data_IF_179188277821
#
_entry.id   IF_179188277821
#
_cell.length_a   1.000
_cell.length_b   1.000
_cell.length_c   1.000
_cell.angle_alpha   90.00
_cell.angle_beta   90.00
_cell.angle_gamma   90.00
#
_symmetry.space_group_name_H-M   'P 1'
#
loop_
_entity.id
_entity.type
_entity.pdbx_description
1 polymer ?
#
# COMPACT_ATOMS: atom_id res chain seq x y z
N UNK A 1 49.02 -48.92 30.19
CA UNK A 1 48.14 -48.32 29.05
C UNK A 1 47.22 -48.76 28.30
N UNK A 2 46.47 -49.36 28.37
CA UNK A 2 45.36 -48.13 27.58
C UNK A 2 44.17 -48.32 28.20
N UNK A 3 43.11 -47.53 28.44
CA UNK A 3 41.78 -47.47 28.99
C UNK A 3 40.95 -47.83 28.30
N UNK A 4 39.89 -48.65 27.87
CA UNK A 4 38.83 -48.59 27.18
C UNK A 4 38.06 -47.39 26.52
N UNK A 5 38.37 -47.58 24.72
CA UNK A 5 37.91 -46.42 24.67
C UNK A 5 36.54 -46.06 24.70
N UNK A 6 35.78 -44.94 25.04
CA UNK A 6 34.25 -44.78 25.21
C UNK A 6 33.56 -44.97 23.85
N UNK A 7 32.76 -46.02 23.67
CA UNK A 7 32.22 -46.08 22.69
C UNK A 7 31.62 -44.09 22.46
N UNK A 8 31.48 -43.98 21.44
CA UNK A 8 30.99 -42.75 20.75
C UNK A 8 29.51 -43.03 20.44
N UNK A 9 28.51 -42.60 21.39
CA UNK A 9 27.00 -42.68 20.79
C UNK A 9 26.94 -41.66 20.29
N UNK A 10 27.00 -41.38 18.84
CA UNK A 10 26.57 -40.49 17.99
C UNK A 10 25.58 -40.05 18.22
N UNK A 11 24.29 -39.20 19.05
CA UNK A 11 23.11 -38.97 18.84
C UNK A 11 23.50 -38.10 17.66
N UNK A 12 23.15 -38.24 16.79
CA UNK A 12 22.72 -37.87 15.12
C UNK A 12 21.33 -36.80 15.93
N UNK A 13 21.54 -35.28 15.54
CA UNK A 13 20.40 -34.64 16.27
C UNK A 13 18.87 -35.30 15.57
N UNK A 14 18.29 -34.98 16.03
CA UNK A 14 16.92 -35.57 15.71
C UNK A 14 16.71 -34.37 14.21
N UNK A 15 16.39 -34.59 13.74
CA UNK A 15 16.08 -33.51 12.69
C UNK A 15 14.33 -33.71 12.44
N UNK A 16 13.86 -32.61 13.17
CA UNK A 16 12.56 -32.81 13.27
C UNK A 16 11.93 -32.48 11.75
N UNK A 17 11.25 -33.59 11.64
CA UNK A 17 10.61 -33.38 9.91
C UNK A 17 9.45 -32.00 9.94
N UNK A 18 9.55 -30.79 9.52
CA UNK A 18 8.84 -29.73 9.52
C UNK A 18 7.83 -30.08 8.19
N UNK A 19 7.93 -30.82 7.54
CA UNK A 19 7.70 -30.99 6.36
C UNK A 19 6.19 -32.50 6.05
N UNK A 20 6.50 -32.86 7.76
CA UNK A 20 5.32 -33.92 7.85
C UNK A 20 4.17 -33.55 9.10
N UNK A 21 4.61 -31.61 9.18
CA UNK A 21 3.54 -31.00 10.46
C UNK A 21 2.04 -31.42 9.41
N UNK A 22 1.31 -31.30 10.67
CA UNK A 22 -0.26 -31.73 10.21
C UNK A 22 -0.87 -30.41 9.43
N UNK A 23 -1.79 -31.22 8.66
CA UNK A 23 -2.92 -29.37 7.61
C UNK A 23 -3.47 -28.10 8.67
N UNK A 24 -3.89 -28.65 9.40
CA UNK A 24 -3.86 -28.00 10.31
C UNK A 24 -3.73 -27.13 11.00
N UNK A 25 -2.19 -27.66 11.57
CA UNK A 25 -1.29 -26.82 11.78
C UNK A 25 -0.63 -26.02 11.08
N UNK A 26 -0.09 -26.34 9.91
CA UNK A 26 0.77 -25.72 8.65
C UNK A 26 -0.56 -24.44 8.11
N UNK A 27 -2.14 -24.83 8.60
CA UNK A 27 -2.91 -23.63 7.89
C UNK A 27 -2.57 -22.54 9.16
N UNK A 28 -2.57 -23.07 10.61
CA UNK A 28 -2.29 -22.18 11.72
C UNK A 28 -1.25 -21.49 11.27
N UNK A 29 0.28 -21.79 11.53
CA UNK A 29 1.24 -21.02 10.84
C UNK A 29 0.92 -19.89 9.41
N UNK A 30 0.53 -20.44 8.32
CA UNK A 30 0.55 -19.51 7.17
C UNK A 30 -0.23 -18.31 7.81
N UNK A 31 -1.25 -18.95 8.14
CA UNK A 31 -2.59 -17.53 8.66
C UNK A 31 -1.76 -16.60 9.39
N UNK A 32 -0.69 -17.17 10.62
CA UNK A 32 0.09 -16.51 11.14
C UNK A 32 0.93 -15.49 10.20
N UNK A 33 1.61 -15.85 9.00
CA UNK A 33 2.89 -15.29 8.61
C UNK A 33 2.01 -14.30 7.90
N UNK A 34 0.89 -14.47 7.08
CA UNK A 34 0.36 -13.68 5.88
C UNK A 34 0.68 -13.98 4.49
N UNK A 35 0.19 -13.37 3.83
CA UNK A 35 0.73 -13.74 1.91
C UNK A 35 1.75 -13.02 1.56
N UNK A 36 2.37 -11.95 1.98
CA UNK A 36 3.80 -11.31 1.75
C UNK A 36 5.10 -12.68 2.10
N UNK A 37 4.73 -13.49 3.40
CA UNK A 37 5.76 -13.78 4.14
C UNK A 37 5.46 -15.50 3.48
N UNK A 38 4.52 -15.80 3.04
CA UNK A 38 4.09 -17.33 2.52
C UNK A 38 4.76 -17.41 0.98
N UNK A 39 4.59 -16.15 -0.15
CA UNK A 39 5.33 -16.25 -0.89
C UNK A 39 6.84 -16.05 -0.72
N UNK A 40 7.17 -15.25 -0.12
CA UNK A 40 8.48 -14.85 -0.09
C UNK A 40 9.67 -16.04 0.13
N UNK A 41 8.76 -17.03 1.40
CA UNK A 41 9.89 -17.72 2.25
C UNK A 41 8.81 -19.27 2.23
N UNK A 42 7.65 -19.34 3.06
CA UNK A 42 7.37 -20.53 3.72
C UNK A 42 6.75 -21.35 2.00
N UNK A 43 6.07 -20.97 0.85
CA UNK A 43 5.96 -22.37 -0.29
C UNK A 43 7.23 -22.78 -0.63
N UNK A 44 8.17 -22.01 -0.36
CA UNK A 44 9.48 -22.36 -0.92
C UNK A 44 10.39 -23.41 0.07
N UNK A 45 9.48 -23.74 0.86
CA UNK A 45 10.38 -24.41 1.95
C UNK A 45 10.30 -26.07 1.20
N UNK A 46 8.81 -26.79 1.21
CA UNK A 46 8.71 -28.30 0.62
C UNK A 46 7.61 -27.58 0.15
N UNK A 47 7.87 -28.94 -0.82
CA UNK A 47 6.03 -29.12 -1.96
C UNK A 47 4.93 -29.17 -1.11
N UNK A 48 4.75 -30.02 0.07
CA UNK A 48 3.84 -30.28 0.90
C UNK A 48 3.30 -28.45 1.57
N UNK A 49 4.68 -27.05 1.67
CA UNK A 49 4.00 -26.37 2.09
C UNK A 49 3.48 -25.37 1.05
N UNK A 50 4.34 -25.41 -0.04
CA UNK A 50 3.83 -25.10 -1.13
C UNK A 50 2.01 -25.51 -1.87
N UNK A 51 1.85 -26.81 -1.67
CA UNK A 51 0.26 -27.14 -1.91
C UNK A 51 -0.57 -26.49 -0.88
N UNK A 52 -0.08 -26.74 0.48
CA UNK A 52 -0.83 -25.63 1.20
C UNK A 52 -1.67 -24.27 0.86
N UNK A 53 -0.06 -23.53 0.59
CA UNK A 53 -0.35 -21.98 0.39
C UNK A 53 -1.49 -22.07 -1.00
N UNK A 54 -0.72 -22.90 -2.14
CA UNK A 54 -1.46 -22.46 -3.41
C UNK A 54 -2.74 -23.11 -3.08
N UNK A 55 -3.49 -24.40 -2.49
CA UNK A 55 -4.47 -24.63 -2.81
C UNK A 55 -5.88 -24.13 -1.18
N UNK A 56 -4.68 -23.89 -0.76
CA UNK A 56 -6.08 -22.90 0.55
C UNK A 56 -6.59 -21.51 0.22
N UNK A 57 -7.74 -21.24 -0.12
CA UNK A 57 -7.80 -19.81 -0.48
C UNK A 57 -8.16 -19.15 0.90
N UNK A 58 -8.48 -19.49 2.10
CA UNK A 58 -8.75 -19.08 3.49
C UNK A 58 -7.28 -18.45 3.66
N UNK A 59 -6.17 -18.53 3.10
CA UNK A 59 -5.04 -17.87 3.19
C UNK A 59 -5.12 -16.66 2.87
N UNK A 60 -5.89 -16.48 1.39
CA UNK A 60 -5.45 -15.19 0.94
C UNK A 60 -7.09 -14.25 0.52
N UNK A 61 -7.55 -14.45 2.17
CA UNK A 61 -8.85 -14.06 2.34
C UNK A 61 -8.28 -12.31 2.73
N UNK A 62 -7.11 -12.28 3.23
CA UNK A 62 -6.46 -10.40 3.65
C UNK A 62 -5.13 -10.72 2.68
N UNK A 63 -5.22 -9.74 1.53
CA UNK A 63 -4.01 -9.64 1.27
C UNK A 63 -3.15 -8.66 1.50
N UNK A 64 -1.94 -8.88 1.57
CA UNK A 64 -1.01 -7.57 2.06
C UNK A 64 0.33 -7.76 1.48
N UNK A 65 0.51 -6.45 0.73
CA UNK A 65 1.69 -6.54 -0.63
C UNK A 65 2.86 -6.12 0.15
N UNK A 66 3.19 -5.58 1.54
CA UNK A 66 3.92 -4.30 2.11
C UNK A 66 3.52 -3.42 1.79
N UNK A 67 3.63 -2.35 2.16
CA UNK A 67 3.82 -1.49 2.24
C UNK A 67 4.72 -0.27 3.08
N UNK A 68 4.79 -1.37 4.23
CA UNK A 68 6.21 -0.95 5.35
C UNK A 68 7.53 -1.21 4.76
N UNK A 69 7.84 -2.17 4.11
CA UNK A 69 9.17 -2.32 3.72
C UNK A 69 10.16 -1.70 3.13
N UNK A 70 11.25 -1.38 4.05
CA UNK A 70 12.07 -0.07 2.88
C UNK A 70 12.22 -1.03 1.66
N UNK A 71 12.65 -2.11 1.22
CA UNK A 71 12.50 -3.04 0.54
C UNK A 71 11.94 -2.87 -0.37
N UNK A 72 10.44 -2.56 -0.51
CA UNK A 72 8.71 -2.66 -1.49
C UNK A 72 9.89 -1.61 -2.22
N UNK A 73 10.56 -0.43 -2.19
CA UNK A 73 10.93 -0.05 -3.01
C UNK A 73 12.07 -0.59 -4.34
N UNK A 74 12.26 -1.61 -3.83
CA UNK A 74 13.59 -2.32 -5.20
C UNK A 74 12.27 -3.34 -5.94
N UNK A 75 11.52 -3.64 -5.12
CA UNK A 75 10.70 -4.69 -5.72
C UNK A 75 9.19 -4.47 -6.51
N UNK A 76 9.65 -3.57 -7.11
CA UNK A 76 8.90 -2.94 -8.06
C UNK A 76 8.24 -3.54 -9.19
N UNK A 77 9.28 -4.00 -9.48
CA UNK A 77 9.06 -4.89 -11.15
C UNK A 77 8.46 -6.29 -10.87
N UNK A 78 8.06 -7.18 -9.80
CA UNK A 78 7.06 -7.90 -9.76
C UNK A 78 6.40 -7.69 -8.59
N UNK A 79 5.93 -6.80 -8.10
CA UNK A 79 4.77 -6.69 -7.36
C UNK A 79 3.34 -6.64 -7.95
N UNK A 80 3.15 -6.48 -8.90
CA UNK A 80 1.86 -6.34 -9.64
C UNK A 80 1.62 -8.36 -9.87
N UNK A 81 2.57 -8.74 -10.33
CA UNK A 81 2.51 -10.05 -10.53
C UNK A 81 1.90 -11.02 -9.44
N UNK A 82 3.15 -10.98 -7.84
CA UNK A 82 2.84 -11.63 -7.32
C UNK A 82 1.32 -11.18 -6.10
N UNK A 83 0.78 -9.72 -6.24
CA UNK A 83 0.09 -9.33 -6.57
C UNK A 83 -1.45 -10.18 -6.76
N UNK A 84 -1.36 -10.12 -8.24
CA UNK A 84 -2.10 -11.14 -9.34
C UNK A 84 -2.18 -12.64 -8.84
N UNK A 85 -1.05 -13.00 -8.55
CA UNK A 85 -1.17 -14.45 -8.04
C UNK A 85 -2.00 -15.04 -6.28
N UNK A 86 -1.73 -13.77 -5.53
CA UNK A 86 -2.41 -13.89 -4.02
C UNK A 86 -3.79 -13.79 -4.50
N UNK A 87 -4.33 -12.59 -5.16
CA UNK A 87 -5.52 -12.43 -5.34
C UNK A 87 -6.57 -14.01 -6.36
N UNK A 88 -5.68 -14.51 -7.12
CA UNK A 88 -6.22 -15.50 -7.35
C UNK A 88 -6.19 -16.89 -6.85
N UNK A 89 -5.64 -16.98 -5.77
CA UNK A 89 -5.32 -18.37 -5.09
C UNK A 89 -6.60 -17.75 -3.90
N UNK A 90 -6.79 -16.68 -3.32
CA UNK A 90 -8.29 -16.35 -3.26
C UNK A 90 -9.29 -16.43 -3.29
N UNK A 91 -9.13 -17.21 -4.79
CA UNK A 91 -10.72 -17.78 -5.89
C UNK A 91 -11.82 -17.06 -5.42
N UNK A 92 -11.60 -15.72 -5.50
CA UNK A 92 -13.14 -14.74 -5.14
C UNK A 92 -13.31 -14.49 -4.02
N UNK A 93 -12.63 -15.00 -3.02
CA UNK A 93 -13.31 -14.67 -1.55
C UNK A 93 -12.14 -13.82 -0.94
N UNK A 94 -10.74 -12.86 -1.57
CA UNK A 94 -10.09 -11.65 -1.17
C UNK A 94 -11.35 -10.90 -0.44
N UNK A 95 -11.39 -10.52 0.45
CA UNK A 95 -12.19 -9.45 1.37
C UNK A 95 -11.01 -8.11 1.98
N UNK A 96 -10.04 -8.30 1.57
CA UNK A 96 -8.67 -6.79 2.14
C UNK A 96 -8.12 -7.16 0.98
N UNK A 97 -7.22 -6.15 0.48
CA UNK A 97 -6.51 -5.92 -0.41
C UNK A 97 -5.39 -4.61 0.14
N UNK A 98 -4.11 -4.65 0.74
CA UNK A 98 -2.99 -3.33 0.54
C UNK A 98 -1.80 -3.83 0.32
N UNK A 99 -1.51 -2.60 -1.02
CA UNK A 99 -0.42 -2.42 -1.33
C UNK A 99 0.00 -1.56 -2.54
N UNK A 100 0.94 -1.88 -3.29
CA UNK A 100 1.14 -0.85 -4.28
C UNK A 100 0.38 -1.85 -5.10
N UNK A 101 -0.58 -0.16 -5.81
CA UNK A 101 -1.18 -0.77 -6.94
C UNK A 101 -1.29 0.44 -8.15
N UNK A 102 -1.35 -0.20 -9.67
CA UNK A 102 -1.41 0.57 -10.75
C UNK A 102 -3.25 0.38 -11.73
N UNK A 103 -3.38 0.54 -12.16
CA UNK A 103 -4.30 0.57 -13.07
C UNK A 103 -4.56 -0.54 -13.62
N UNK A 104 -3.80 -1.58 -14.16
CA UNK A 104 -4.05 -2.84 -14.27
C UNK A 104 -4.37 -3.78 -13.39
N UNK A 105 -3.70 -3.66 -11.96
CA UNK A 105 -3.96 -4.07 -11.23
C UNK A 105 -5.32 -4.07 -10.29
N UNK A 106 -5.59 -2.72 -10.29
CA UNK A 106 -6.74 -1.72 -9.59
C UNK A 106 -8.30 -3.01 -10.66
N UNK A 107 -8.17 -2.78 -11.87
CA UNK A 107 -9.05 -3.43 -12.93
C UNK A 107 -9.01 -4.67 -12.70
N UNK A 108 -7.80 -5.73 -12.20
CA UNK A 108 -7.98 -7.20 -11.86
C UNK A 108 -8.47 -7.58 -10.46
N UNK A 109 -8.54 -6.55 -9.64
CA UNK A 109 -9.09 -6.79 -8.37
C UNK A 109 -10.61 -6.32 -8.47
N UNK A 110 -11.21 -5.65 -9.18
CA UNK A 110 -12.48 -5.22 -9.30
C UNK A 110 -13.37 -6.40 -10.01
N UNK A 111 -12.50 -7.40 -10.72
CA UNK A 111 -13.06 -8.80 -11.44
C UNK A 111 -13.04 -9.54 -10.79
N UNK A 112 -11.59 -9.77 -10.02
CA UNK A 112 -11.21 -10.97 -9.06
C UNK A 112 -11.42 -11.34 -7.84
N UNK A 113 -11.62 -9.90 -7.12
CA UNK A 113 -11.81 -9.85 -5.88
C UNK A 113 -13.53 -9.25 -5.16
N UNK A 114 -14.45 -10.04 -5.94
CA UNK A 114 -16.19 -9.22 -5.78
C UNK A 114 -16.66 -9.06 -3.85
N UNK A 115 -15.37 -9.66 -3.30
CA UNK A 115 -16.22 -10.00 -1.84
C UNK A 115 -15.26 -8.93 -0.84
N UNK A 116 -14.60 -7.77 -1.87
CA UNK A 116 -13.40 -6.74 -1.38
C UNK A 116 -14.80 -5.79 -0.60
N UNK A 117 -13.86 -5.91 0.60
CA UNK A 117 -14.61 -5.25 1.70
C UNK A 117 -12.88 -3.90 2.51
N UNK A 118 -12.69 -4.35 2.04
CA UNK A 118 -11.21 -2.76 2.17
C UNK A 118 -10.22 -3.15 0.98
N UNK A 119 -9.85 -1.49 0.68
CA UNK A 119 -8.86 -1.74 -0.39
C UNK A 119 -7.89 -0.15 0.30
N UNK A 120 -6.86 -0.63 0.23
CA UNK A 120 -5.69 -0.05 0.65
C UNK A 120 -4.42 -0.12 -0.47
N UNK A 121 -4.36 1.72 -1.05
CA UNK A 121 -3.88 1.56 -2.07
C UNK A 121 -2.24 2.71 -2.03
N UNK A 122 -1.09 2.04 -1.57
CA UNK A 122 -0.14 2.60 -1.33
C UNK A 122 0.20 3.04 -2.59
N UNK A 123 1.16 4.03 -2.98
CA UNK A 123 1.73 4.21 -4.15
C UNK A 123 0.81 4.56 -4.72
N UNK A 124 -0.12 4.69 -5.03
CA UNK A 124 -0.99 4.23 -6.05
C UNK A 124 -0.25 5.23 -7.31
N UNK A 125 -0.10 4.65 -8.64
CA UNK A 125 0.29 5.24 -9.71
C UNK A 125 -0.87 5.18 -10.96
N UNK A 126 -2.36 5.22 -10.47
CA UNK A 126 -3.43 5.04 -11.68
C UNK A 126 -3.95 6.22 -12.11
N UNK A 127 -4.69 6.75 -12.64
CA UNK A 127 -5.54 7.46 -12.75
C UNK A 127 -6.92 7.78 -11.86
N UNK A 128 -7.65 8.86 -11.69
CA UNK A 128 -8.90 9.09 -11.20
C UNK A 128 -9.88 8.28 -11.56
N UNK A 129 -10.36 8.53 -12.84
CA UNK A 129 -10.84 8.05 -13.75
C UNK A 129 -11.25 6.76 -13.66
N UNK A 130 -10.11 5.51 -13.47
CA UNK A 130 -10.10 4.19 -13.26
C UNK A 130 -10.84 3.37 -11.98
N UNK A 131 -9.16 4.36 -10.87
CA UNK A 131 -10.38 4.42 -9.65
C UNK A 131 -11.79 4.44 -9.49
N UNK A 132 -12.16 5.60 -10.10
CA UNK A 132 -14.09 5.47 -9.48
C UNK A 132 -14.87 4.41 -10.12
N UNK A 133 -14.25 4.33 -11.79
CA UNK A 133 -14.82 3.00 -12.27
C UNK A 133 -14.83 2.03 -11.48
N UNK A 134 -13.70 1.34 -10.75
CA UNK A 134 -13.92 0.55 -10.07
C UNK A 134 -14.81 0.18 -8.56
N UNK A 135 -14.08 1.68 -8.03
CA UNK A 135 -15.43 1.57 -7.13
C UNK A 135 -16.58 1.27 -7.41
N UNK A 136 -17.17 2.13 -8.03
CA UNK A 136 -18.39 1.84 -8.79
C UNK A 136 -19.07 0.28 -9.02
N UNK A 137 -17.97 -0.86 -9.64
CA UNK A 137 -18.00 -1.94 -9.27
C UNK A 137 -18.01 -2.96 -7.72
N UNK A 138 -17.60 -2.46 -7.21
CA UNK A 138 -16.73 -2.54 -5.37
C UNK A 138 -18.44 -2.14 -4.43
N UNK A 139 -19.83 -3.17 -4.74
CA UNK A 139 -20.28 -2.52 -3.89
C UNK A 139 -20.89 -2.57 -2.54
N UNK A 140 -19.54 -3.92 -2.19
CA UNK A 140 -18.99 -4.44 -0.61
C UNK A 140 -18.21 -3.44 0.04
N UNK A 141 -17.70 -2.09 -0.58
CA UNK A 141 -16.33 -1.48 0.22
C UNK A 141 -16.78 -1.04 1.11
N UNK A 142 -16.23 -1.19 2.15
CA UNK A 142 -16.95 -0.35 3.60
C UNK A 142 -15.29 0.50 4.04
N UNK A 143 -14.23 0.16 3.86
CA UNK A 143 -12.77 0.87 3.74
C UNK A 143 -12.11 1.01 2.57
N UNK A 144 -11.35 2.26 2.74
CA UNK A 144 -10.79 2.60 1.63
C UNK A 144 -9.77 3.50 1.47
N UNK A 145 -8.43 3.36 1.68
CA UNK A 145 -7.02 4.35 1.61
C UNK A 145 -6.43 4.33 0.43
N UNK A 146 -6.55 5.62 0.17
CA UNK A 146 -5.35 5.93 -0.91
C UNK A 146 -4.24 6.90 -0.93
N UNK A 147 -3.34 6.70 -0.98
CA UNK A 147 -2.05 7.19 -1.20
C UNK A 147 -1.42 7.23 -2.47
N UNK A 148 -1.85 8.37 -3.27
CA UNK A 148 -1.19 8.95 -4.54
C UNK A 148 0.62 8.72 -4.43
N UNK A 149 0.82 8.00 -5.64
CA UNK A 149 2.63 8.40 -5.79
C UNK A 149 2.76 9.49 -6.06
N UNK A 150 4.23 9.96 -5.70
CA UNK A 150 4.58 11.53 -6.14
C UNK A 150 5.13 11.64 -7.77
N UNK A 151 5.32 10.20 -8.29
CA UNK A 151 5.66 10.27 -9.43
C UNK A 151 4.61 10.35 -10.74
N UNK A 152 3.74 10.62 -10.16
CA UNK A 152 1.96 10.49 -10.84
C UNK A 152 1.51 12.03 -11.22
N UNK A 153 1.59 12.69 -12.03
CA UNK A 153 1.03 13.69 -12.90
C UNK A 153 -0.06 13.31 -12.99
N UNK A 154 -0.98 11.93 -13.14
CA UNK A 154 -2.19 12.01 -13.42
C UNK A 154 -3.38 11.55 -12.53
N UNK A 155 -2.88 12.10 -10.80
CA UNK A 155 -3.94 12.07 -10.28
C UNK A 155 -4.09 13.08 -10.42
N UNK A 156 -5.31 13.99 -10.61
CA UNK A 156 -6.40 14.87 -10.82
C UNK A 156 -6.58 15.67 -9.53
N UNK A 157 -6.39 16.73 -9.58
CA UNK A 157 -7.00 17.85 -8.56
C UNK A 157 -8.90 17.25 -8.24
N UNK A 158 -9.22 17.06 -7.07
CA UNK A 158 -10.05 16.51 -6.73
C UNK A 158 -10.54 14.85 -6.37
N UNK A 159 -9.06 14.30 -5.78
CA UNK A 159 -9.63 12.52 -6.00
C UNK A 159 -10.51 12.58 -4.72
N UNK A 160 -10.69 13.43 -3.80
CA UNK A 160 -11.38 13.15 -2.48
C UNK A 160 -13.01 13.42 -3.16
N UNK A 161 -13.16 14.49 -4.05
CA UNK A 161 -14.66 14.47 -4.08
C UNK A 161 -14.91 13.55 -5.24
N UNK A 162 -14.03 13.04 -6.25
CA UNK A 162 -14.16 12.55 -7.30
C UNK A 162 -14.85 10.86 -6.36
N UNK A 163 -13.77 10.07 -5.27
CA UNK A 163 -13.71 9.29 -4.44
C UNK A 163 -15.05 9.12 -3.56
N UNK A 164 -15.67 9.96 -3.26
CA UNK A 164 -16.88 10.15 -2.37
C UNK A 164 -17.89 9.84 -3.56
N UNK A 165 -18.28 10.67 -4.90
CA UNK A 165 -19.16 10.38 -5.75
C UNK A 165 -18.91 8.90 -6.18
N UNK A 166 -17.92 8.19 -6.05
CA UNK A 166 -17.92 7.09 -6.79
C UNK A 166 -18.29 5.96 -5.70
N UNK A 167 -17.90 6.37 -4.05
CA UNK A 167 -18.62 5.24 -3.30
C UNK A 167 -19.19 5.70 -2.28
N UNK A 168 -20.48 6.37 -2.35
CA UNK A 168 -20.66 7.07 -1.06
C UNK A 168 -21.50 6.44 0.01
N UNK A 169 -21.73 5.19 0.07
CA UNK A 169 -21.86 4.27 1.12
C UNK A 169 -20.63 3.59 2.09
N UNK A 170 -19.31 3.93 2.09
CA UNK A 170 -18.49 3.96 2.15
C UNK A 170 -18.20 4.26 3.85
N UNK A 171 -17.26 3.49 4.88
CA UNK A 171 -17.31 3.94 6.67
C UNK A 171 -16.56 4.24 6.87
N UNK A 172 -15.25 4.08 5.78
CA UNK A 172 -13.68 4.45 6.41
C UNK A 172 -13.35 5.25 5.08
N UNK A 173 -12.88 6.33 5.10
CA UNK A 173 -11.64 7.09 3.93
C UNK A 173 -11.09 7.57 4.42
N UNK A 174 -9.42 7.40 3.96
CA UNK A 174 -7.98 7.68 4.14
C UNK A 174 -7.38 8.14 3.15
N UNK A 175 -7.25 9.49 2.94
CA UNK A 175 -6.24 9.76 1.75
C UNK A 175 -5.46 10.17 2.22
N UNK A 176 -3.90 10.26 1.39
CA UNK A 176 -2.79 10.56 2.31
C UNK A 176 -1.93 11.15 0.82
N UNK A 177 -1.96 12.16 0.94
CA UNK A 177 -1.76 12.65 -0.27
C UNK A 177 0.05 13.47 -0.42
N UNK A 178 0.96 12.69 0.62
CA UNK A 178 2.04 12.89 0.92
C UNK A 178 2.45 11.38 1.81
N UNK A 179 3.72 10.86 1.07
CA UNK A 179 4.44 9.28 1.28
C UNK A 179 5.24 9.90 2.33
N UNK A 180 5.55 11.14 2.74
CA UNK A 180 6.94 11.46 3.24
C UNK A 180 6.76 11.73 4.66
N UNK A 181 7.16 10.83 5.75
CA UNK A 181 7.34 11.39 7.13
C UNK A 181 8.09 12.50 7.08
N UNK A 182 7.47 13.85 7.25
CA UNK A 182 8.36 15.50 7.37
C UNK A 182 9.50 14.80 8.63
N UNK A 183 10.52 14.65 7.69
CA UNK A 183 11.64 14.59 8.37
C UNK A 183 12.13 16.38 7.90
N UNK A 184 11.93 17.34 9.28
CA UNK A 184 12.37 18.45 8.45
C UNK A 184 14.27 18.25 7.61
N UNK A 185 14.23 19.13 6.69
CA UNK A 185 15.00 18.85 5.69
C UNK A 185 14.96 18.83 4.40
N UNK A 186 13.98 19.31 3.17
CA UNK A 186 14.86 19.27 1.89
C UNK A 186 13.54 18.23 1.24
N UNK A 187 12.38 19.36 1.50
CA UNK A 187 11.67 19.04 -0.52
C UNK A 187 10.37 19.88 -0.06
N UNK A 188 10.87 21.10 -0.41
CA UNK A 188 9.93 22.13 -0.30
C UNK A 188 10.04 22.48 -2.33
N UNK A 189 9.58 21.71 -3.39
CA UNK A 189 9.52 22.01 -4.96
C UNK A 189 7.61 21.77 -4.77
N UNK A 190 7.18 23.09 -5.88
CA UNK A 190 6.05 22.91 -6.55
C UNK A 190 5.23 21.97 -6.27
N UNK A 191 5.40 20.67 -6.55
CA UNK A 191 5.41 19.35 -6.56
C UNK A 191 4.42 18.54 -5.31
N UNK A 192 4.01 19.21 -4.29
CA UNK A 192 3.04 19.16 -3.32
C UNK A 192 1.70 18.10 -4.32
N UNK A 193 1.28 16.99 -4.25
CA UNK A 193 -0.31 17.57 -4.53
C UNK A 193 -1.25 18.25 -3.74
N UNK A 194 -1.11 19.51 -4.06
CA UNK A 194 -2.42 20.64 -3.05
C UNK A 194 -3.70 19.99 -3.90
N UNK A 195 -3.75 19.58 -2.92
CA UNK A 195 -5.79 19.17 -3.31
C UNK A 195 -6.49 19.73 -2.47
N UNK A 196 -7.17 21.11 -3.04
CA UNK A 196 -7.78 21.59 -2.19
C UNK A 196 -9.42 21.48 -2.14
N UNK A 197 -10.00 20.97 -1.19
CA UNK A 197 -11.34 20.53 -0.89
C UNK A 197 -12.27 21.79 -1.51
N UNK A 198 -12.93 21.14 -2.62
CA UNK A 198 -14.02 22.82 -3.11
C UNK A 198 -14.89 22.36 -3.04
N UNK A 199 -15.66 21.34 -2.06
CA UNK A 199 -16.81 21.33 -1.17
C UNK A 199 -18.44 20.72 -1.66
N UNK A 200 -18.06 20.12 -3.17
CA UNK A 200 -19.17 19.25 -3.80
C UNK A 200 -18.99 17.92 -3.66
N UNK A 201 -19.57 17.32 -2.50
CA UNK A 201 -19.66 15.79 -2.05
C UNK A 201 -20.91 15.88 -2.23
N UNK A 202 -21.46 14.04 -2.77
CA UNK A 202 -22.45 13.46 -2.42
C UNK A 202 -22.95 13.37 -0.20
N UNK A 203 -24.04 13.09 -0.27
CA UNK A 203 -24.23 12.77 1.11
C UNK A 203 -23.71 11.62 1.54
N UNK A 204 -22.81 11.63 2.50
CA UNK A 204 -21.84 10.65 2.76
C UNK A 204 -22.73 9.94 4.06
N UNK A 205 -24.01 9.36 3.49
CA UNK A 205 -24.75 8.64 4.97
C UNK A 205 -24.18 7.56 5.68
N UNK A 206 -22.96 7.11 5.35
CA UNK A 206 -22.54 6.17 6.21
C UNK A 206 -20.80 6.14 6.87
N UNK A 207 -20.53 7.26 6.13
CA UNK A 207 -19.09 7.50 6.67
C UNK A 207 -19.35 7.75 8.26
N UNK A 208 -18.17 7.05 8.95
CA UNK A 208 -18.07 6.66 10.09
C UNK A 208 -16.59 7.55 10.62
N UNK A 209 -15.90 7.34 9.32
CA UNK A 209 -14.15 7.93 9.96
C UNK A 209 -13.87 8.58 8.83
N UNK A 210 -12.96 9.63 8.86
CA UNK A 210 -12.34 10.42 7.55
C UNK A 210 -11.14 10.76 8.06
N UNK A 211 -10.00 10.51 7.22
CA UNK A 211 -8.39 10.57 7.73
C UNK A 211 -7.72 11.18 6.48
N UNK A 212 -7.57 12.42 6.42
CA UNK A 212 -7.08 13.45 5.48
C UNK A 212 -5.78 13.96 5.86
N UNK A 213 -4.77 13.31 5.46
CA UNK A 213 -3.25 13.60 5.31
C UNK A 213 -2.75 14.33 4.11
N UNK A 214 -1.65 15.39 4.74
CA UNK A 214 -0.88 16.69 4.03
C UNK A 214 -2.65 17.02 2.41
N UNK A 215 -3.40 17.63 3.23
CA UNK A 215 -4.36 18.73 2.29
C UNK A 215 -4.47 19.65 2.99
N UNK A 216 -4.89 20.99 1.65
CA UNK A 216 -4.82 22.71 2.18
C UNK A 216 -6.81 22.28 2.62
N UNK A 217 -7.15 22.50 3.58
CA UNK A 217 -8.81 22.45 4.12
C UNK A 217 -8.96 24.21 4.34
N UNK A 218 -10.49 24.32 3.32
CA UNK A 218 -10.70 25.60 3.60
C UNK A 218 -11.94 25.56 4.66
N UNK A 219 -12.44 26.73 5.39
CA UNK A 219 -13.67 26.47 6.23
C UNK A 219 -15.23 26.28 5.47
N UNK A 220 -14.79 26.50 4.03
CA UNK A 220 -15.68 26.07 3.39
C UNK A 220 -15.90 24.41 3.09
N UNK A 221 -14.87 24.26 2.49
CA UNK A 221 -14.27 22.59 2.35
C UNK A 221 -15.17 21.99 3.89
N UNK A 222 -14.40 22.15 4.87
CA UNK A 222 -14.74 21.48 6.45
C UNK A 222 -16.32 21.35 6.95
N UNK A 223 -16.99 22.95 6.20
CA UNK A 223 -18.44 22.91 6.67
C UNK A 223 -18.80 21.55 5.55
N UNK A 224 -18.39 21.83 4.08
CA UNK A 224 -18.83 21.02 3.28
C UNK A 224 -19.60 19.20 3.81
N UNK A 225 -17.92 19.16 4.24
CA UNK A 225 -17.56 17.68 5.27
C UNK A 225 -18.61 17.39 6.04
N UNK A 226 -18.88 18.22 7.18
CA UNK A 226 -19.22 17.80 8.33
C UNK A 226 -21.10 18.43 8.24
N UNK A 227 -21.44 18.44 6.62
CA UNK A 227 -23.12 18.80 6.46
C UNK A 227 -23.36 17.60 5.85
N UNK A 228 -22.16 17.25 5.10
CA UNK A 228 -22.41 16.13 3.78
C UNK A 228 -22.09 14.69 4.70
N UNK A 229 -21.53 14.44 5.62
CA UNK A 229 -21.01 13.60 6.89
C UNK A 229 -21.94 13.38 7.94
N UNK A 230 -23.41 13.21 7.73
CA UNK A 230 -23.83 13.12 9.19
C UNK A 230 -23.67 12.15 10.22
N UNK A 231 -23.62 11.07 10.17
CA UNK A 231 -22.75 10.07 11.03
C UNK A 231 -21.32 10.05 11.28
N UNK A 232 -20.65 11.50 11.12
CA UNK A 232 -19.05 11.44 11.13
C UNK A 232 -18.37 11.06 12.40
N UNK A 233 -17.75 10.13 12.86
CA UNK A 233 -17.73 10.12 14.39
C UNK A 233 -16.39 10.72 14.62
N UNK A 234 -15.25 10.26 13.51
CA UNK A 234 -13.63 10.65 13.59
C UNK A 234 -13.57 11.57 12.45
N UNK A 235 -13.39 12.49 12.71
CA UNK A 235 -12.33 13.12 11.22
C UNK A 235 -10.74 13.51 11.93
N UNK A 236 -10.30 13.27 11.18
CA UNK A 236 -8.62 13.46 11.45
C UNK A 236 -7.90 14.02 10.01
N UNK A 237 -7.45 15.35 10.41
CA UNK A 237 -6.91 15.74 9.58
C UNK A 237 -5.24 16.38 10.01
N UNK A 238 -4.55 16.07 8.33
CA UNK A 238 -3.32 16.67 9.06
C UNK A 238 -2.92 17.45 7.56
N UNK A 239 -2.26 18.44 7.90
CA UNK A 239 -1.61 19.70 7.03
C UNK A 239 -2.27 20.97 7.08
N UNK A 240 -2.62 21.57 6.06
CA UNK A 240 -2.88 23.06 6.66
C UNK A 240 -4.73 23.70 6.36
N UNK A 241 -4.70 24.57 7.31
CA UNK A 241 -5.97 25.37 7.67
C UNK A 241 -5.79 26.99 7.43
N UNK A 242 -6.46 27.06 5.97
CA UNK A 242 -5.60 28.55 6.03
C UNK A 242 -6.87 29.70 6.03
N UNK A 243 -7.82 29.49 6.63
CA UNK A 243 -9.50 30.01 6.68
C UNK A 243 -9.46 29.99 7.91
N UNK A 244 -10.24 31.71 8.75
CA UNK A 244 -10.66 31.74 9.83
C UNK A 244 -12.04 30.70 10.39
N UNK A 245 -11.80 30.29 11.68
CA UNK A 245 -12.53 29.42 12.27
C UNK A 245 -13.94 30.34 13.38
N UNK A 246 -15.38 30.03 11.88
CA UNK A 246 -15.93 31.06 12.39
C UNK A 246 -17.41 30.33 13.61
N UNK A 247 -17.82 30.77 14.62
CA UNK A 247 -18.78 30.21 15.71
C UNK A 247 -19.45 29.48 14.89
N UNK A 248 -20.33 29.48 13.55
CA UNK A 248 -20.86 28.58 13.47
C UNK A 248 -20.29 26.49 13.43
N UNK A 249 -18.81 26.96 12.29
CA UNK A 249 -17.84 25.77 12.36
C UNK A 249 -17.66 25.11 13.25
N UNK A 250 -17.52 25.70 14.61
CA UNK A 250 -16.61 25.50 15.74
C UNK A 250 -17.66 24.54 16.64
N UNK A 251 -19.20 25.02 16.25
CA UNK A 251 -20.66 24.33 16.71
C UNK A 251 -21.00 22.82 15.80
N UNK A 252 -20.73 23.05 14.78
CA UNK A 252 -20.39 21.89 13.83
C UNK A 252 -19.08 21.32 14.24
N UNK A 253 -18.32 21.16 14.37
CA UNK A 253 -16.81 20.65 14.70
C UNK A 253 -16.65 20.09 16.44
N UNK A 254 -17.97 20.62 17.30
CA UNK A 254 -18.26 19.85 18.42
C UNK A 254 -19.27 18.56 18.46
N UNK A 255 -19.41 18.56 17.53
CA UNK A 255 -20.40 17.85 16.90
C UNK A 255 -19.90 15.60 16.63
N UNK A 256 -18.82 16.12 16.45
CA UNK A 256 -17.67 14.80 15.84
C UNK A 256 -16.90 14.58 17.12
N UNK A 257 -17.05 13.38 17.72
CA UNK A 257 -16.75 12.87 18.93
C UNK A 257 -14.64 12.57 19.32
N UNK A 258 -14.23 12.52 18.01
CA UNK A 258 -12.87 12.74 17.83
C UNK A 258 -12.15 13.30 16.45
N UNK A 259 -11.92 14.95 16.79
CA UNK A 259 -12.18 15.40 16.17
C UNK A 259 -10.25 15.72 16.08
N UNK A 260 -9.59 16.02 15.07
CA UNK A 260 -8.07 16.15 14.71
C UNK A 260 -8.16 17.37 13.62
N UNK A 261 -7.34 18.90 13.93
CA UNK A 261 -7.86 19.79 12.68
C UNK A 261 -6.27 20.05 12.90
N UNK A 262 -5.46 20.80 11.57
CA UNK A 262 -4.34 21.56 11.39
C UNK A 262 -4.45 22.43 12.56
N UNK A 263 -3.10 22.45 13.07
CA UNK A 263 -2.79 23.09 13.54
C UNK A 263 -1.86 24.64 13.27
N UNK A 264 -1.57 24.44 11.38
CA UNK A 264 -0.64 25.60 11.11
C UNK A 264 -1.55 26.78 10.41
N UNK A 265 -1.13 27.90 11.10
CA UNK A 265 -1.45 29.54 10.23
C UNK A 265 -0.27 29.70 9.14
N UNK A 266 -0.68 29.94 8.11
CA UNK A 266 0.15 30.05 6.95
C UNK A 266 1.60 31.21 6.99
N UNK A 267 1.12 31.49 8.41
CA UNK A 267 2.41 32.63 8.98
C UNK A 267 3.64 31.86 9.53
N UNK A 268 4.06 30.35 9.14
CA UNK A 268 5.46 29.93 9.49
C UNK A 268 6.29 30.35 7.93
N UNK A 269 5.55 30.60 6.78
CA UNK A 269 6.02 30.59 5.23
C UNK A 269 7.02 31.60 5.17
N UNK A 270 7.55 32.17 5.28
CA UNK A 270 8.14 33.53 5.15
C UNK A 270 9.22 32.61 3.66
N UNK A 271 9.35 33.22 2.55
CA UNK A 271 9.69 32.67 1.35
C UNK A 271 10.88 33.01 1.48
N UNK A 272 12.32 32.54 1.81
CA UNK A 272 13.49 32.66 1.13
C UNK A 272 14.00 33.21 -0.12
N UNK A 273 14.17 34.13 -0.78
CA UNK A 273 14.80 34.65 -1.78
C UNK A 273 15.59 34.00 -2.64
N UNK A 274 15.82 32.85 -2.21
CA UNK A 274 17.40 31.36 -2.82
C UNK A 274 17.02 30.88 -4.05
N UNK A 275 15.95 30.89 -4.80
CA UNK A 275 15.45 30.43 -5.57
C UNK A 275 16.51 30.15 -7.09
N UNK A 276 17.80 30.72 -7.12
CA UNK A 276 18.08 30.51 -8.54
C UNK A 276 18.97 29.38 -8.28
N UNK A 277 19.82 28.87 -7.72
CA UNK A 277 20.83 27.97 -7.10
C UNK A 277 20.04 26.37 -8.21
N UNK A 278 19.22 26.22 -7.63
CA UNK A 278 18.52 24.40 -8.15
C UNK A 278 18.26 24.53 -9.20
N UNK A 279 17.51 25.12 -10.03
CA UNK A 279 17.48 24.95 -11.72
C UNK A 279 18.29 24.02 -12.57
N UNK A 280 19.73 25.02 -12.40
CA UNK A 280 20.69 24.06 -12.89
C UNK A 280 21.09 22.59 -12.57
N UNK A 281 20.76 22.47 -11.07
CA UNK A 281 21.53 20.94 -10.68
C UNK A 281 20.16 19.89 -11.71
N UNK A 282 19.06 20.45 -11.08
CA UNK A 282 18.07 19.76 -12.12
C UNK A 282 17.74 19.53 -13.40
N UNK A 283 18.40 20.27 -14.18
CA UNK A 283 18.52 20.29 -15.72
C UNK A 283 19.80 19.18 -15.58
N UNK A 284 21.10 18.94 -14.88
CA UNK A 284 22.11 18.43 -15.16
C UNK A 284 21.29 16.88 -15.11
N UNK A 285 20.76 16.11 -13.86
CA UNK A 285 20.19 15.45 -13.62
C UNK A 285 18.87 14.64 -14.95
N UNK A 286 17.88 15.18 -14.89
CA UNK A 286 17.24 14.97 -16.31
C UNK A 286 17.83 14.13 -17.95
N UNK A 287 19.00 15.07 -17.80
CA UNK A 287 19.72 15.04 -19.46
C UNK A 287 20.54 13.87 -19.48
N UNK A 288 20.57 12.85 -18.29
CA UNK A 288 21.35 11.47 -18.73
C UNK A 288 20.33 10.39 -18.97
N UNK A 289 19.41 10.35 -18.92
CA UNK A 289 18.33 9.10 -18.58
C UNK A 289 17.77 8.78 -20.26
N UNK A 290 18.76 8.21 -21.05
CA UNK A 290 18.14 8.09 -22.75
C UNK A 290 17.19 6.94 -22.26
N UNK A 291 15.61 6.99 -22.72
CA UNK A 291 14.95 6.06 -22.46
C UNK A 291 14.76 5.21 -23.56
N UNK A 292 15.89 4.15 -24.08
CA UNK A 292 15.87 3.49 -25.16
C UNK A 292 16.31 1.77 -24.82
N UNK A 293 16.30 1.06 -23.63
CA UNK A 293 16.87 0.44 -23.34
C UNK A 293 16.57 -0.69 -22.52
N UNK A 294 15.04 -1.54 -22.85
CA UNK A 294 14.45 -2.52 -22.25
C UNK A 294 13.40 -3.08 -22.39
N UNK A 295 13.00 -3.08 -23.84
CA UNK A 295 12.17 -3.85 -24.52
C UNK A 295 12.45 -5.18 -24.88
N UNK A 296 12.97 -5.80 -24.15
CA UNK A 296 13.22 -7.01 -24.43
C UNK A 296 13.46 -8.34 -23.41
N UNK A 297 12.62 -8.80 -22.76
CA UNK A 297 13.25 -9.85 -21.65
C UNK A 297 11.53 -10.69 -20.98
N UNK A 298 10.63 -10.79 -22.19
CA UNK A 298 9.58 -12.21 -22.43
C UNK A 298 10.36 -13.10 -22.07
N UNK A 299 10.44 -13.79 -20.97
CA UNK A 299 11.00 -15.54 -21.14
C UNK A 299 10.04 -15.90 -19.15
N UNK A 300 9.05 -16.85 -19.42
CA UNK A 300 8.37 -17.00 -18.02
C UNK A 300 7.92 -18.64 -18.97
N UNK A 301 9.31 -19.06 -20.09
CA UNK A 301 9.27 -20.54 -20.44
C UNK A 301 10.49 -21.10 -20.20
N UNK A 302 10.31 -21.71 -18.62
CA UNK A 302 11.76 -22.89 -18.47
C UNK A 302 10.89 -23.68 -17.72
N UNK A 303 11.20 -25.21 -18.41
CA UNK A 303 10.72 -26.56 -18.23
C UNK A 303 11.49 -26.75 -16.86
N UNK A 304 11.02 -27.92 -16.27
CA UNK A 304 11.75 -28.34 -14.92
C UNK A 304 13.12 -28.84 -15.72
N UNK A 305 13.91 -29.67 -15.35
CA UNK A 305 15.03 -31.03 -15.24
C UNK A 305 16.14 -30.47 -13.48
N UNK A 306 16.34 -31.36 -12.82
CA UNK A 306 16.79 -31.53 -11.65
C UNK A 306 18.20 -31.54 -12.21
N UNK A 307 18.82 -30.77 -10.97
CA UNK A 307 20.50 -31.61 -10.13
C UNK A 307 20.61 -30.72 -9.24
N UNK A 308 20.65 -31.13 -7.97
CA UNK A 308 21.31 -30.34 -6.54
C UNK A 308 22.73 -31.68 -7.09
N UNK A 309 23.62 -30.68 -6.75
CA UNK A 309 25.04 -31.16 -6.16
C UNK A 309 25.56 -30.44 -5.05
N UNK A 310 25.68 -30.81 -3.99
CA UNK A 310 26.46 -29.53 -2.83
C UNK A 310 27.50 -30.04 -3.03
N UNK A 311 28.89 -29.18 -2.13
CA UNK A 311 30.17 -28.88 -2.55
C UNK A 311 30.71 -27.40 -3.16
N UNK A 312 31.37 -26.39 -2.17
CA UNK A 312 32.14 -26.55 -0.93
C UNK A 312 33.23 -25.81 -1.55
N UNK A 313 33.52 -24.75 -0.80
CA UNK A 313 34.94 -24.00 -0.94
C UNK A 313 35.77 -24.14 -2.22
N UNK A 314 36.22 -22.86 -2.56
CA UNK A 314 37.69 -22.97 -2.56
C UNK A 314 37.68 -21.34 -3.39
N UNK A 315 38.61 -20.25 -2.84
CA UNK A 315 39.16 -19.07 -2.90
C UNK A 315 39.88 -19.42 -4.64
N UNK A 316 39.55 -18.57 -5.90
CA UNK A 316 41.01 -18.08 -6.19
C UNK A 316 40.71 -16.70 -7.16
N UNK A 317 41.08 -15.90 -6.95
CA UNK A 317 41.21 -14.52 -7.40
C UNK A 317 42.32 -15.01 -9.05
N UNK A 318 42.05 -14.71 -9.65
CA UNK A 318 43.09 -13.99 -10.68
C UNK A 318 42.99 -13.50 -11.76
N UNK A 319 43.04 -11.79 -12.27
CA UNK A 319 42.97 -11.31 -13.22
C UNK A 319 42.03 -11.10 -14.60
#
# INVERSE_FOLDING_TARGET
MEPPSPASVTTTPETRNWAALPHDILLTIFLKLGPCEIMQGAELVCTTWRRVAVDEPALWRRVDMGTASPWARFAAAGSGAAARAAVARGAGQCEAFSGPCDDGLLLYLAERAPCLRSLHLSSFHGSNEILNLVLMKLPLLEDLEVSPSQSSNTLSDGLFESTCQACPFLKKLTIRFSNVPVRHDYVYGDNLLKETIKGEIPMMSELLSLELFDCYLSSKGLTTILDYCPLLESLHIEGCFYDEMDADLRGKCARVKDLTLPNGSDEDYELDEDYEWDRQFYKMYCESWDYERWATVDNWGMDYHPQYYYLGNELHYDI
#
